data_IF_425023998403
#
_entry.id   IF_425023998403
#
_cell.length_a   1.000
_cell.length_b   1.000
_cell.length_c   1.000
_cell.angle_alpha   90.00
_cell.angle_beta   90.00
_cell.angle_gamma   90.00
#
_symmetry.space_group_name_H-M   'P 1'
#
loop_
_entity.id
_entity.type
_entity.pdbx_description
1 polymer ?
#
# COMPACT_ATOMS: atom_id res chain seq x y z
N UNK A 1 -11.47 28.32 9.35
CA UNK A 1 -11.32 27.32 9.58
C UNK A 1 -10.09 26.82 9.55
N UNK A 2 -8.95 26.72 10.28
CA UNK A 2 -7.70 26.44 10.12
C UNK A 2 -7.83 24.77 10.47
N UNK A 3 -7.38 23.90 9.17
CA UNK A 3 -7.06 22.57 9.22
C UNK A 3 -5.87 21.96 10.15
N UNK A 4 -6.50 21.45 11.89
CA UNK A 4 -5.39 21.13 12.47
C UNK A 4 -5.26 19.60 11.86
N UNK A 5 -3.34 19.26 11.37
CA UNK A 5 -2.99 18.17 11.21
C UNK A 5 -2.32 17.65 12.74
N UNK A 6 -3.08 17.03 13.30
CA UNK A 6 -2.41 16.04 14.22
C UNK A 6 -1.40 14.68 14.08
N UNK A 7 -0.08 15.28 13.95
CA UNK A 7 0.72 14.32 13.72
C UNK A 7 1.31 13.91 15.34
N UNK A 8 0.53 12.33 15.44
CA UNK A 8 1.40 11.74 16.69
C UNK A 8 2.77 10.91 15.92
N UNK A 9 3.94 11.52 17.06
CA UNK A 9 5.33 10.65 16.90
C UNK A 9 5.23 9.60 18.36
N UNK A 10 6.18 8.89 18.32
CA UNK A 10 6.25 7.58 19.17
C UNK A 10 6.32 7.85 20.44
N UNK A 11 6.83 9.13 21.34
CA UNK A 11 6.82 9.88 22.17
C UNK A 11 5.46 10.12 23.12
N UNK A 12 4.34 10.16 22.08
CA UNK A 12 2.80 10.60 22.75
C UNK A 12 2.94 12.00 22.51
N UNK A 13 4.02 12.82 22.00
CA UNK A 13 4.18 14.32 22.20
C UNK A 13 3.24 14.20 21.10
N UNK A 14 1.97 15.71 21.16
CA UNK A 14 1.01 16.00 20.37
C UNK A 14 1.36 17.47 19.74
N UNK A 15 1.76 17.49 18.54
CA UNK A 15 2.39 18.76 18.34
C UNK A 15 1.17 19.67 17.31
N UNK A 16 0.97 20.41 17.57
CA UNK A 16 -0.08 21.19 17.72
C UNK A 16 0.39 22.60 16.47
N UNK A 17 0.07 22.26 15.14
CA UNK A 17 0.77 23.12 14.27
C UNK A 17 -0.62 24.72 13.63
N UNK A 18 -0.16 25.62 14.58
CA UNK A 18 -1.07 26.78 13.95
C UNK A 18 -0.38 27.38 13.15
N UNK A 19 -1.16 27.19 11.63
CA UNK A 19 -1.12 28.11 10.81
C UNK A 19 -1.33 29.75 10.60
N UNK A 20 -0.46 30.25 11.34
CA UNK A 20 -1.28 31.68 11.65
C UNK A 20 -0.62 32.65 10.02
N UNK A 21 -1.11 33.24 9.58
CA UNK A 21 -0.69 34.61 8.48
C UNK A 21 0.28 35.59 9.31
N UNK A 22 1.95 34.57 9.51
CA UNK A 22 2.82 35.07 9.88
C UNK A 22 4.04 34.10 10.10
N UNK A 23 5.63 34.08 9.72
CA UNK A 23 6.51 33.26 10.23
C UNK A 23 6.22 31.59 10.93
N UNK A 24 6.13 30.59 10.31
CA UNK A 24 5.61 28.99 10.60
C UNK A 24 7.21 28.73 10.86
N UNK A 25 7.26 28.29 12.41
CA UNK A 25 8.40 27.64 13.03
C UNK A 25 8.31 26.24 12.55
N UNK A 26 9.17 25.78 11.56
CA UNK A 26 8.73 24.33 10.97
C UNK A 26 10.53 23.60 12.39
N UNK A 27 9.73 22.13 12.87
CA UNK A 27 10.89 21.38 13.44
C UNK A 27 12.18 21.44 12.66
N UNK A 28 13.01 21.04 13.56
CA UNK A 28 14.31 20.37 12.35
C UNK A 28 14.19 19.50 12.12
N UNK A 29 13.07 18.44 11.92
CA UNK A 29 13.60 17.00 11.84
C UNK A 29 11.81 16.79 11.56
N UNK A 30 11.41 16.47 10.08
CA UNK A 30 10.26 15.89 9.70
C UNK A 30 10.27 14.28 9.67
N UNK A 31 9.65 14.12 10.30
CA UNK A 31 9.18 11.98 10.68
C UNK A 31 8.28 11.33 10.26
N UNK A 32 8.49 10.72 9.41
CA UNK A 32 7.27 10.45 8.48
C UNK A 32 7.32 8.75 8.39
N UNK A 33 6.04 8.18 8.86
CA UNK A 33 6.13 6.61 8.48
C UNK A 33 4.94 6.15 7.77
N UNK A 34 6.16 5.78 6.58
CA UNK A 34 4.85 5.84 5.31
C UNK A 34 4.67 4.25 5.71
N UNK A 35 3.13 3.82 5.04
CA UNK A 35 2.27 2.58 5.31
C UNK A 35 2.47 1.97 3.82
N UNK A 36 3.16 0.68 3.89
CA UNK A 36 3.10 0.08 3.09
C UNK A 36 3.17 -1.01 2.86
N UNK A 37 1.63 -2.22 2.75
CA UNK A 37 1.46 -3.09 2.95
C UNK A 37 -0.41 -3.41 3.39
N UNK A 38 -0.99 -4.28 3.10
CA UNK A 38 -2.04 -4.86 3.49
C UNK A 38 -2.64 -4.53 4.82
N UNK A 39 -1.70 -5.33 5.28
CA UNK A 39 -1.86 -5.09 7.25
C UNK A 39 -1.88 -4.00 7.96
N UNK A 40 -2.72 -3.75 8.98
CA UNK A 40 -2.29 -2.66 9.64
C UNK A 40 -1.17 -2.76 10.96
N UNK A 41 -0.46 -3.71 10.60
CA UNK A 41 0.99 -3.80 11.88
C UNK A 41 1.59 -2.77 11.57
N UNK A 42 2.67 -1.94 12.91
CA UNK A 42 3.39 -1.75 12.42
C UNK A 42 4.63 -2.10 11.85
N UNK A 43 4.97 -2.96 11.66
CA UNK A 43 6.18 -3.63 10.68
C UNK A 43 6.30 -3.27 9.20
N UNK A 44 4.77 -2.63 9.17
CA UNK A 44 4.80 -2.69 7.42
C UNK A 44 4.53 -1.15 7.53
N UNK A 45 5.85 -0.49 8.12
CA UNK A 45 6.09 0.92 8.03
C UNK A 45 7.59 0.84 7.81
N UNK A 46 7.68 2.61 6.43
CA UNK A 46 9.21 2.64 6.20
C UNK A 46 8.78 4.15 6.37
N UNK A 47 9.93 4.21 7.75
CA UNK A 47 10.33 5.10 8.59
C UNK A 47 11.01 6.19 7.61
N UNK A 48 10.66 7.49 7.29
CA UNK A 48 11.68 8.48 6.85
C UNK A 48 11.77 9.74 7.39
N UNK A 49 12.90 9.98 7.65
CA UNK A 49 13.14 11.06 7.97
C UNK A 49 14.21 12.53 7.50
N UNK A 50 13.48 13.49 7.42
CA UNK A 50 13.51 15.02 6.52
C UNK A 50 14.31 15.82 7.55
N UNK A 51 15.48 15.88 7.68
CA UNK A 51 16.01 17.31 8.26
C UNK A 51 15.39 19.02 7.42
N UNK A 52 15.34 19.60 7.98
CA UNK A 52 14.69 20.70 7.47
C UNK A 52 16.27 21.37 6.83
N UNK A 53 15.89 21.72 5.46
CA UNK A 53 16.60 22.03 4.61
C UNK A 53 16.59 23.71 4.32
N UNK A 54 16.08 24.28 5.65
CA UNK A 54 16.63 26.01 5.49
C UNK A 54 17.94 26.40 5.61
N UNK A 55 17.83 27.50 4.95
CA UNK A 55 19.42 28.20 5.54
C UNK A 55 20.27 27.93 6.78
N UNK A 56 18.59 28.27 8.11
CA UNK A 56 19.33 27.69 9.01
C UNK A 56 19.29 26.58 9.79
N UNK A 57 18.58 25.56 8.77
CA UNK A 57 18.93 24.50 9.46
C UNK A 57 20.30 23.48 8.88
N UNK A 58 20.70 24.46 7.64
CA UNK A 58 22.05 24.31 7.55
C UNK A 58 23.04 24.57 7.80
N UNK A 59 22.77 25.81 8.35
CA UNK A 59 23.49 26.69 9.12
C UNK A 59 24.52 27.45 8.30
N UNK A 60 23.72 28.03 7.13
CA UNK A 60 24.28 29.01 6.04
C UNK A 60 23.20 30.31 6.28
N UNK A 61 22.96 30.30 7.19
CA UNK A 61 21.86 31.54 7.61
C UNK A 61 23.69 32.86 8.31
N UNK A 62 22.88 34.02 7.63
CA UNK A 62 24.02 34.94 8.26
C UNK A 62 25.64 34.97 8.15
N UNK A 63 26.10 34.44 6.62
CA UNK A 63 27.50 34.00 6.51
C UNK A 63 27.81 35.24 5.65
N UNK A 64 29.09 36.18 6.25
CA UNK A 64 29.11 37.02 6.01
C UNK A 64 30.79 36.79 5.72
N UNK A 65 31.02 37.34 4.33
CA UNK A 65 32.33 37.08 3.69
C UNK A 65 32.94 38.80 3.23
N UNK A 66 32.08 39.67 4.06
CA UNK A 66 32.95 40.91 4.16
C UNK A 66 34.03 41.49 5.32
N UNK A 67 35.35 40.55 5.30
CA UNK A 67 36.01 41.15 6.23
C UNK A 67 37.50 41.09 5.80
N UNK A 68 38.05 42.23 6.29
CA UNK A 68 39.13 42.62 5.30
C UNK A 68 40.46 41.84 5.91
N UNK A 69 40.43 40.85 6.88
CA UNK A 69 41.36 39.70 6.92
C UNK A 69 41.08 38.25 6.31
N UNK A 70 39.95 38.25 5.78
CA UNK A 70 39.92 37.11 4.93
C UNK A 70 39.50 35.44 5.74
N UNK A 71 39.36 35.48 7.09
CA UNK A 71 39.11 34.67 7.65
C UNK A 71 37.44 34.44 7.85
N UNK A 72 36.73 35.11 7.93
CA UNK A 72 35.12 35.12 7.59
C UNK A 72 34.60 34.40 6.31
N UNK A 73 35.26 34.26 5.30
CA UNK A 73 35.50 33.80 4.21
C UNK A 73 35.71 32.13 3.61
N UNK A 74 36.71 31.97 5.23
CA UNK A 74 37.60 30.62 5.44
C UNK A 74 36.44 29.97 5.93
N UNK A 75 35.67 30.25 7.15
CA UNK A 75 34.82 29.99 7.82
C UNK A 75 33.06 29.96 7.24
N UNK A 76 33.62 30.28 6.17
CA UNK A 76 31.81 30.80 5.37
C UNK A 76 32.34 29.18 3.99
N UNK A 77 33.23 29.11 3.97
CA UNK A 77 33.69 27.83 3.01
C UNK A 77 33.63 26.55 3.50
N UNK A 78 33.86 26.68 4.89
CA UNK A 78 34.01 25.35 5.60
C UNK A 78 32.10 25.19 6.13
N UNK A 79 31.83 25.94 6.45
CA UNK A 79 29.56 26.10 6.58
C UNK A 79 29.33 25.28 5.47
N UNK A 80 29.97 25.61 4.24
CA UNK A 80 29.02 25.77 2.59
C UNK A 80 29.57 24.29 2.78
N UNK A 81 30.94 23.72 3.03
CA UNK A 81 31.05 22.47 2.85
C UNK A 81 29.90 21.26 3.35
N UNK A 82 30.00 21.28 4.77
CA UNK A 82 29.04 21.06 5.62
C UNK A 82 27.91 21.27 4.95
N UNK A 83 27.15 21.83 4.65
CA UNK A 83 26.08 22.31 4.00
C UNK A 83 26.12 20.90 3.39
N UNK A 84 26.58 21.08 1.87
CA UNK A 84 26.78 20.39 0.67
C UNK A 84 26.54 19.15 1.04
N UNK A 85 27.24 18.68 2.27
CA UNK A 85 27.60 16.84 3.21
C UNK A 85 25.97 16.72 3.73
N UNK A 86 25.33 17.66 4.38
CA UNK A 86 23.75 17.69 5.05
C UNK A 86 23.02 16.95 4.20
N UNK A 87 23.04 17.86 2.56
CA UNK A 87 22.39 18.07 1.51
C UNK A 87 22.81 16.55 0.84
N UNK A 88 23.68 15.97 0.88
CA UNK A 88 23.94 14.78 -0.33
C UNK A 88 23.75 13.50 0.94
N UNK A 89 24.20 13.39 2.32
CA UNK A 89 23.44 12.88 3.26
C UNK A 89 21.92 12.43 2.93
N UNK A 90 21.25 13.52 2.92
CA UNK A 90 19.96 13.41 3.21
C UNK A 90 19.31 13.08 1.60
N UNK A 91 20.20 13.47 0.38
CA UNK A 91 19.41 12.55 -0.50
C UNK A 91 19.97 10.90 -0.93
N UNK A 92 20.88 10.60 -0.41
CA UNK A 92 21.19 9.49 -0.11
C UNK A 92 20.48 8.82 0.86
N UNK A 93 20.16 8.79 1.91
CA UNK A 93 18.41 8.43 2.49
C UNK A 93 17.65 8.68 1.63
N UNK A 94 16.99 9.44 1.01
CA UNK A 94 15.41 9.68 0.13
C UNK A 94 16.14 8.38 -0.90
N UNK A 95 17.65 8.62 -1.58
CA UNK A 95 17.51 7.78 -2.50
C UNK A 95 17.80 5.46 -2.25
N UNK A 96 17.79 5.90 -0.77
CA UNK A 96 17.61 4.61 -0.34
C UNK A 96 16.33 4.21 -0.04
N UNK A 97 15.62 4.63 0.79
CA UNK A 97 13.97 5.19 0.55
C UNK A 97 13.43 4.75 -0.60
N UNK A 98 13.71 5.26 -1.66
CA UNK A 98 12.87 5.04 -3.12
C UNK A 98 13.19 3.84 -3.30
N UNK A 99 14.23 3.22 -3.58
CA UNK A 99 14.79 1.86 -3.69
C UNK A 99 13.86 0.59 -2.58
N UNK A 100 14.00 1.01 -1.56
CA UNK A 100 12.91 -0.05 -0.64
C UNK A 100 11.42 0.06 -1.26
N UNK A 101 11.25 1.47 -1.63
CA UNK A 101 9.72 1.68 -1.75
C UNK A 101 9.44 0.70 -3.23
N UNK A 102 10.77 0.65 -4.38
CA UNK A 102 10.22 0.22 -5.66
C UNK A 102 10.02 -1.64 -5.53
N UNK A 103 11.55 -1.73 -4.57
CA UNK A 103 11.52 -3.25 -3.79
C UNK A 103 9.56 -3.87 -3.41
N UNK A 104 10.32 -2.56 -2.31
CA UNK A 104 8.18 -3.38 -1.81
C UNK A 104 7.03 -3.31 -2.53
N UNK A 105 6.82 -2.56 -4.12
CA UNK A 105 5.89 -2.35 -4.98
C UNK A 105 6.10 -3.31 -5.70
N UNK A 106 7.02 -4.14 -6.55
CA UNK A 106 7.36 -4.84 -6.90
C UNK A 106 6.63 -6.78 -5.95
N UNK A 107 7.20 -6.76 -5.04
CA UNK A 107 6.68 -7.69 -4.02
C UNK A 107 5.97 -7.82 -3.62
N UNK A 108 4.69 -6.42 -3.30
CA UNK A 108 2.96 -6.33 -3.51
C UNK A 108 2.89 -6.73 -5.11
N UNK A 109 2.86 -6.61 -5.78
CA UNK A 109 2.64 -6.91 -7.31
C UNK A 109 2.55 -8.37 -7.44
N UNK A 110 3.80 -8.96 -6.96
CA UNK A 110 3.34 -10.27 -6.73
C UNK A 110 2.77 -10.64 -5.91
N UNK A 111 2.35 -10.53 -5.01
CA UNK A 111 1.48 -10.50 -3.72
C UNK A 111 0.39 -10.99 -4.13
N UNK A 112 0.08 -9.82 -4.95
CA UNK A 112 -1.63 -9.37 -5.88
C UNK A 112 -1.72 -10.47 -6.95
N UNK A 113 -0.80 -10.54 -7.44
CA UNK A 113 -0.93 -11.67 -8.42
C UNK A 113 -1.38 -13.01 -8.30
N UNK A 114 -0.77 -13.68 -7.11
CA UNK A 114 -0.79 -14.67 -6.14
C UNK A 114 -2.15 -14.55 -5.69
N UNK A 115 -2.51 -13.62 -4.85
CA UNK A 115 -4.06 -13.76 -3.99
C UNK A 115 -5.13 -13.67 -5.21
N UNK A 116 -5.22 -12.95 -6.30
CA UNK A 116 -5.80 -12.82 -7.32
C UNK A 116 -5.73 -14.28 -7.98
N UNK A 117 -4.78 -15.16 -8.68
CA UNK A 117 -4.54 -16.49 -8.77
C UNK A 117 -5.67 -16.94 -7.37
N UNK A 118 -5.57 -17.37 -6.76
CA UNK A 118 -6.00 -17.94 -5.38
C UNK A 118 -7.47 -17.71 -5.23
N UNK A 119 -7.76 -16.46 -5.43
CA UNK A 119 -9.28 -16.05 -5.38
C UNK A 119 -10.12 -16.47 -6.92
N UNK A 120 -9.11 -16.57 -8.11
CA UNK A 120 -9.69 -17.04 -9.24
C UNK A 120 -9.99 -18.73 -9.02
N UNK A 121 -9.12 -19.47 -8.22
CA UNK A 121 -9.30 -21.01 -8.04
C UNK A 121 -10.37 -21.03 -7.28
N UNK A 122 -10.88 -20.43 -6.38
CA UNK A 122 -11.82 -20.79 -5.39
C UNK A 122 -13.28 -19.58 -5.94
N UNK A 123 -13.49 -18.95 -6.18
CA UNK A 123 -14.59 -18.42 -7.14
C UNK A 123 -14.57 -19.03 -8.90
N UNK A 124 -14.16 -18.94 -9.58
CA UNK A 124 -14.23 -18.88 -10.90
C UNK A 124 -14.43 -20.85 -10.74
N UNK A 125 -15.94 -20.67 -11.38
CA UNK A 125 -16.59 -21.99 -11.60
C UNK A 125 -15.49 -22.50 -12.90
N UNK A 126 -15.35 -23.90 -13.16
CA UNK A 126 -15.03 -24.56 -14.22
C UNK A 126 -16.84 -24.83 -14.77
N UNK A 127 -16.86 -24.26 -16.41
CA UNK A 127 -18.07 -23.91 -16.85
C UNK A 127 -18.27 -25.46 -17.49
N UNK A 128 -17.11 -26.08 -18.07
CA UNK A 128 -17.14 -27.35 -18.63
C UNK A 128 -17.55 -28.55 -17.94
N UNK A 129 -17.23 -28.32 -16.20
CA UNK A 129 -17.47 -29.19 -15.62
C UNK A 129 -18.98 -29.24 -14.95
N UNK A 130 -19.30 -28.01 -14.86
CA UNK A 130 -20.65 -27.16 -14.53
C UNK A 130 -21.38 -28.05 -16.16
N UNK A 131 -21.29 -27.67 -17.06
CA UNK A 131 -22.33 -27.94 -17.96
C UNK A 131 -22.11 -29.40 -18.25
N UNK A 132 -21.29 -30.45 -17.86
CA UNK A 132 -21.18 -31.87 -17.80
C UNK A 132 -22.04 -31.99 -16.74
N UNK A 133 -22.35 -31.18 -15.14
CA UNK A 133 -22.97 -32.00 -14.13
C UNK A 133 -24.88 -31.50 -14.52
N UNK A 134 -24.62 -30.27 -15.11
CA UNK A 134 -26.30 -30.06 -16.11
C UNK A 134 -27.10 -30.92 -17.36
N UNK A 135 -26.08 -30.98 -17.88
CA UNK A 135 -26.42 -32.07 -19.11
C UNK A 135 -26.68 -33.58 -18.33
N UNK A 136 -25.72 -33.85 -17.55
CA UNK A 136 -26.02 -35.60 -16.64
C UNK A 136 -27.58 -35.34 -15.74
N UNK A 137 -27.54 -34.23 -15.05
CA UNK A 137 -28.82 -33.75 -14.44
C UNK A 137 -30.06 -33.87 -15.12
N UNK A 138 -30.00 -32.94 -16.42
CA UNK A 138 -31.13 -33.01 -17.48
C UNK A 138 -31.61 -34.60 -18.27
N UNK A 139 -30.26 -35.29 -18.50
CA UNK A 139 -30.99 -36.41 -19.07
C UNK A 139 -31.16 -37.75 -17.61
N UNK A 140 -31.12 -37.22 -16.49
CA UNK A 140 -31.27 -38.26 -15.86
C UNK A 140 -32.98 -37.84 -15.55
N UNK A 141 -32.99 -36.58 -15.18
CA UNK A 141 -34.39 -35.84 -15.24
C UNK A 141 -35.58 -36.94 -16.43
N UNK A 142 -34.95 -36.84 -16.94
CA UNK A 142 -35.97 -37.41 -18.71
C UNK A 142 -35.58 -38.63 -18.55
N UNK A 143 -34.90 -39.42 -18.16
CA UNK A 143 -34.47 -40.65 -18.55
C UNK A 143 -35.84 -41.52 -17.01
N UNK A 144 -35.79 -40.52 -15.69
CA UNK A 144 -36.50 -40.39 -14.45
C UNK A 144 -38.17 -40.53 -15.02
N UNK A 145 -38.30 -39.42 -16.14
CA UNK A 145 -40.03 -39.53 -16.25
C UNK A 145 -40.05 -40.24 -17.29
N UNK A 146 -39.49 -41.21 -18.45
CA UNK A 146 -39.45 -41.94 -19.12
C UNK A 146 -39.55 -43.32 -18.67
N UNK A 147 -38.73 -43.88 -17.52
CA UNK A 147 -38.85 -44.62 -16.41
C UNK A 147 -40.37 -45.16 -15.89
N UNK A 148 -40.69 -43.20 -15.20
CA UNK A 148 -41.84 -43.69 -14.64
C UNK A 148 -43.27 -44.02 -15.46
N UNK A 149 -43.17 -43.29 -16.54
CA UNK A 149 -44.23 -43.53 -17.57
C UNK A 149 -44.66 -45.17 -18.03
N UNK A 150 -43.10 -45.57 -18.42
CA UNK A 150 -42.67 -46.72 -18.66
C UNK A 150 -43.54 -48.12 -17.47
N UNK A 151 -43.40 -47.33 -16.06
CA UNK A 151 -43.52 -48.22 -15.00
C UNK A 151 -45.24 -48.24 -14.75
N UNK A 152 -46.04 -46.81 -15.45
CA UNK A 152 -47.10 -46.67 -15.41
C UNK A 152 -47.96 -47.25 -16.20
N UNK A 153 -47.64 -47.62 -17.15
CA UNK A 153 -47.94 -48.40 -18.24
C UNK A 153 -48.03 -49.72 -17.71
N UNK A 154 -47.12 -50.22 -17.47
CA UNK A 154 -46.72 -51.88 -16.76
C UNK A 154 -47.98 -51.68 -16.14
N UNK A 155 -47.74 -51.31 -14.95
CA UNK A 155 -49.03 -51.22 -14.07
C UNK A 155 -50.63 -51.65 -14.39
N UNK A 156 -50.84 -50.79 -15.60
CA UNK A 156 -52.02 -50.33 -16.48
C UNK A 156 -52.16 -51.70 -17.47
N UNK A 157 -51.02 -51.81 -17.75
CA UNK A 157 -51.28 -53.82 -19.13
C UNK A 157 -51.37 -54.54 -17.78
N UNK A 158 -51.02 -54.71 -16.43
CA UNK A 158 -51.57 -55.79 -15.53
C UNK A 158 -52.95 -55.67 -15.11
N UNK A 159 -53.53 -54.60 -14.74
CA UNK A 159 -54.80 -54.25 -14.41
C UNK A 159 -55.98 -54.27 -15.63
N UNK A 160 -55.43 -54.60 -16.68
CA UNK A 160 -56.00 -55.07 -18.05
C UNK A 160 -56.14 -56.26 -17.94
N UNK A 161 -55.43 -56.69 -17.54
CA UNK A 161 -55.05 -58.76 -17.90
C UNK A 161 -55.80 -59.46 -16.67
N UNK A 162 -56.25 -58.49 -15.29
CA UNK A 162 -56.86 -58.71 -14.35
C UNK A 162 -58.26 -58.43 -14.63
N UNK A 163 -58.91 -57.71 -15.11
CA UNK A 163 -60.09 -57.18 -15.21
C UNK A 163 -60.58 -57.49 -16.76
#
# INVERSE_FOLDING_TARGET
MGSEMCIRDRDNSEYTFTINKGTTTVDKDLALNIHVGADADMTNKIGLQISAMTSEGLGIDKLNVADGSGMAATYAVDSIEDAIKKVSEQRSVLGAVQNRLEHTIKNLDNVVENITSAESQIRDTDMATEMVKYSNSNILAQAGQSMLAQANQSNQGVLSLLG
#
